data_IF_310862392788
#
_entry.id   IF_310862392788
#
_cell.length_a   1.000
_cell.length_b   1.000
_cell.length_c   1.000
_cell.angle_alpha   90.00
_cell.angle_beta   90.00
_cell.angle_gamma   90.00
#
_symmetry.space_group_name_H-M   'P 1'
#
loop_
_entity.id
_entity.type
_entity.pdbx_description
1 polymer ?
#
# COMPACT_ATOMS: atom_id res chain seq x y z
N UNK A 1 22.01 13.01 31.10
CA UNK A 1 20.65 12.66 30.35
C UNK A 1 20.59 13.82 28.98
N UNK A 2 21.35 14.89 28.58
CA UNK A 2 21.33 15.56 28.08
C UNK A 2 22.61 15.17 26.31
N UNK A 3 23.51 14.11 26.66
CA UNK A 3 24.17 13.22 25.78
C UNK A 3 23.83 12.30 24.96
N UNK A 4 22.81 11.50 26.04
CA UNK A 4 22.00 10.34 25.36
C UNK A 4 21.03 11.21 24.36
N UNK A 5 20.11 12.40 24.97
CA UNK A 5 19.44 12.58 23.85
C UNK A 5 19.99 13.32 22.40
N UNK A 6 20.93 14.20 22.72
CA UNK A 6 21.78 14.37 21.80
C UNK A 6 22.16 13.24 20.78
N UNK A 7 22.90 12.06 21.08
CA UNK A 7 23.23 11.35 20.58
C UNK A 7 22.03 10.53 19.80
N UNK A 8 21.33 10.58 20.39
CA UNK A 8 19.73 9.68 19.77
C UNK A 8 19.26 10.66 18.09
N UNK A 9 18.86 12.06 18.58
CA UNK A 9 18.62 13.12 17.94
C UNK A 9 19.89 13.20 16.64
N UNK A 10 21.40 13.08 17.04
CA UNK A 10 21.92 12.97 16.09
C UNK A 10 21.85 11.61 15.14
N UNK A 11 21.74 10.44 15.52
CA UNK A 11 21.27 9.18 14.69
C UNK A 11 20.55 9.35 13.61
N UNK A 12 19.34 10.01 14.07
CA UNK A 12 17.87 9.94 13.67
C UNK A 12 18.19 11.44 12.54
N UNK A 13 18.85 12.08 12.76
CA UNK A 13 19.19 13.06 11.59
C UNK A 13 20.43 12.80 10.68
N UNK A 14 20.74 11.76 10.69
CA UNK A 14 21.90 11.41 10.10
C UNK A 14 21.27 10.36 8.95
N UNK A 15 20.30 9.14 9.24
CA UNK A 15 19.62 8.06 8.52
C UNK A 15 19.25 8.29 7.79
N UNK A 16 20.18 7.86 6.41
CA UNK A 16 19.89 8.05 4.89
C UNK A 16 19.18 7.19 4.48
N UNK A 17 17.88 7.40 3.77
CA UNK A 17 16.47 6.83 3.15
C UNK A 17 17.03 6.09 2.60
N UNK A 18 17.21 4.34 2.59
CA UNK A 18 17.28 3.46 1.97
C UNK A 18 15.79 2.67 1.48
N UNK A 19 16.50 1.89 0.17
CA UNK A 19 14.78 1.53 -0.27
C UNK A 19 13.76 0.62 0.37
N UNK A 20 14.68 -0.56 1.91
CA UNK A 20 13.50 -1.39 2.33
C UNK A 20 12.94 -0.67 3.66
N UNK A 21 13.47 0.51 4.00
CA UNK A 21 13.25 1.43 5.18
C UNK A 21 11.90 2.52 4.29
N UNK A 22 12.00 2.51 3.03
CA UNK A 22 10.99 2.96 2.31
C UNK A 22 9.67 2.29 2.19
N UNK A 23 10.21 1.25 2.08
CA UNK A 23 8.95 -0.03 1.49
C UNK A 23 8.52 -0.64 3.03
N UNK A 24 8.98 -0.39 3.74
CA UNK A 24 8.53 -0.58 5.55
C UNK A 24 7.63 0.51 5.90
N UNK A 25 7.65 1.59 5.65
CA UNK A 25 6.48 2.59 5.80
C UNK A 25 5.81 2.42 4.66
N UNK A 26 5.68 2.20 3.54
CA UNK A 26 4.79 2.34 3.15
C UNK A 26 3.84 0.79 3.63
N UNK A 27 4.46 -0.34 3.42
CA UNK A 27 3.87 -1.24 3.85
C UNK A 27 2.89 -0.87 5.36
N UNK A 28 3.44 0.07 5.85
CA UNK A 28 2.19 0.16 6.99
C UNK A 28 1.35 1.28 6.58
N UNK A 29 1.81 2.39 5.59
CA UNK A 29 0.50 2.76 5.06
C UNK A 29 -0.24 2.25 4.02
N UNK A 30 -0.29 1.57 3.41
CA UNK A 30 -1.07 0.87 2.80
C UNK A 30 -2.42 0.08 3.26
N UNK A 31 -1.22 -0.33 4.70
CA UNK A 31 -2.17 -1.27 5.35
C UNK A 31 -2.99 -0.49 6.22
N UNK A 32 -2.88 0.82 6.93
CA UNK A 32 -3.53 1.83 7.03
C UNK A 32 -4.67 2.07 6.44
N UNK A 33 -4.41 2.50 5.39
CA UNK A 33 -5.38 2.63 3.98
C UNK A 33 -6.46 1.87 3.62
N UNK A 34 -5.71 0.38 3.29
CA UNK A 34 -7.03 -0.41 3.03
C UNK A 34 -7.86 -0.82 4.34
N UNK A 35 -7.08 -1.04 5.74
CA UNK A 35 -8.50 -1.48 6.72
C UNK A 35 -9.31 0.20 7.15
N UNK A 36 -8.68 1.23 6.68
CA UNK A 36 -9.38 2.30 6.97
C UNK A 36 -10.83 2.20 6.11
N UNK A 37 -9.94 2.00 4.39
CA UNK A 37 -10.91 1.51 3.42
C UNK A 37 -12.00 1.07 3.50
N UNK A 38 -11.55 -0.19 4.12
CA UNK A 38 -12.77 -1.44 4.22
C UNK A 38 -13.60 -0.98 5.34
N UNK A 39 -13.19 -0.76 6.26
CA UNK A 39 -13.99 -0.16 7.31
C UNK A 39 -15.11 0.91 6.97
N UNK A 40 -14.62 2.24 6.31
CA UNK A 40 -15.63 2.98 5.74
C UNK A 40 -16.46 2.70 4.85
N UNK A 41 -16.25 1.47 3.74
CA UNK A 41 -17.23 0.74 3.03
C UNK A 41 -18.15 0.23 3.80
N UNK A 42 -17.58 -0.65 5.15
CA UNK A 42 -18.31 -1.52 5.64
C UNK A 42 -19.42 -0.56 6.66
N UNK A 43 -18.91 0.76 7.29
CA UNK A 43 -19.91 1.72 7.80
C UNK A 43 -20.74 2.33 6.90
N UNK A 44 -20.56 2.71 5.49
CA UNK A 44 -21.17 3.33 4.27
C UNK A 44 -22.31 2.20 4.06
N UNK A 45 -22.04 1.41 4.20
CA UNK A 45 -22.98 0.06 3.74
C UNK A 45 -24.63 -0.29 4.67
N UNK A 46 -23.99 0.76 6.13
CA UNK A 46 -24.44 0.01 7.06
C UNK A 46 -25.63 1.28 7.21
N UNK A 47 -24.50 2.81 7.08
CA UNK A 47 -25.51 4.01 7.63
C UNK A 47 -26.12 4.26 6.26
N UNK A 48 -26.07 4.16 4.77
CA UNK A 48 -26.30 5.09 3.77
C UNK A 48 -28.02 4.13 3.26
N UNK A 49 -28.60 5.05 2.97
CA UNK A 49 -29.83 4.32 2.96
C UNK A 49 -30.45 3.43 1.65
N UNK A 50 -29.57 3.62 0.57
CA UNK A 50 -29.77 3.28 -0.99
C UNK A 50 -28.43 1.90 -1.10
N UNK A 51 -28.85 0.91 -2.18
CA UNK A 51 -28.21 -0.10 -2.63
C UNK A 51 -26.72 0.37 -2.86
N UNK A 52 -26.11 -0.61 -2.70
CA UNK A 52 -24.44 -0.65 -3.92
C UNK A 52 -24.93 -0.54 -5.21
N UNK A 53 -25.79 -0.55 -6.39
CA UNK A 53 -26.09 -0.34 -7.64
C UNK A 53 -26.33 1.14 -7.55
N UNK A 54 -27.10 1.45 -6.85
CA UNK A 54 -27.78 2.79 -6.95
C UNK A 54 -26.81 4.19 -6.85
N UNK A 55 -25.73 3.77 -6.62
CA UNK A 55 -24.32 4.61 -5.63
C UNK A 55 -23.20 4.66 -6.83
N UNK A 56 -22.84 2.96 -7.80
CA UNK A 56 -22.51 2.63 -8.80
C UNK A 56 -23.32 3.68 -9.73
N UNK A 57 -24.50 3.83 -9.98
CA UNK A 57 -25.00 4.30 -11.48
C UNK A 57 -24.68 6.19 -10.55
N UNK A 58 -24.91 6.23 -9.83
CA UNK A 58 -24.90 7.69 -9.47
C UNK A 58 -22.97 8.27 -9.58
N UNK A 59 -22.07 7.76 -9.28
CA UNK A 59 -20.90 7.92 -9.71
C UNK A 59 -20.90 7.52 -11.59
N UNK A 60 -21.07 6.63 -12.39
CA UNK A 60 -21.59 6.67 -13.65
C UNK A 60 -22.03 8.05 -14.11
N UNK A 61 -23.29 8.61 -13.34
CA UNK A 61 -23.96 9.46 -13.95
C UNK A 61 -23.09 11.10 -13.75
N UNK A 62 -21.55 10.87 -12.81
CA UNK A 62 -20.97 12.08 -12.80
C UNK A 62 -20.02 12.26 -14.09
N UNK A 63 -19.52 11.05 -14.98
CA UNK A 63 -19.19 11.32 -16.04
C UNK A 63 -17.55 11.57 -16.36
N UNK A 64 -17.25 10.70 -15.51
CA UNK A 64 -15.84 10.65 -15.07
C UNK A 64 -15.54 10.53 -15.96
N UNK A 65 -14.32 11.02 -16.69
CA UNK A 65 -13.04 10.83 -17.51
C UNK A 65 -12.03 9.66 -17.69
N UNK A 66 -12.01 8.62 -18.76
CA UNK A 66 -11.30 7.33 -18.37
C UNK A 66 -9.67 7.42 -17.68
N UNK A 67 -9.11 8.60 -17.96
CA UNK A 67 -7.79 8.55 -16.68
C UNK A 67 -8.15 8.73 -15.30
N UNK A 68 -9.04 9.17 -14.88
CA UNK A 68 -9.38 9.77 -13.46
C UNK A 68 -10.09 8.61 -13.22
N UNK A 69 -11.03 7.54 -13.50
CA UNK A 69 -11.53 6.44 -13.45
C UNK A 69 -10.40 5.22 -13.65
N UNK A 70 -9.21 5.41 -14.54
CA UNK A 70 -7.96 4.29 -14.01
C UNK A 70 -7.41 4.90 -12.82
N UNK A 71 -7.15 6.11 -12.87
CA UNK A 71 -6.38 6.43 -11.52
C UNK A 71 -7.33 6.54 -10.13
N UNK A 72 -8.21 6.42 -10.08
CA UNK A 72 -8.96 6.06 -8.94
C UNK A 72 -8.94 4.41 -8.88
N UNK A 73 -8.93 3.54 -9.46
CA UNK A 73 -8.72 1.66 -10.12
C UNK A 73 -7.63 1.68 -9.45
N UNK A 74 -6.63 1.83 -9.92
CA UNK A 74 -5.27 1.94 -9.32
C UNK A 74 -4.87 2.35 -7.96
N UNK A 75 -5.42 3.58 -7.78
CA UNK A 75 -5.39 3.90 -6.22
C UNK A 75 -5.91 3.16 -4.91
N UNK A 76 -6.42 2.09 -5.80
CA UNK A 76 -7.36 0.95 -4.92
C UNK A 76 -6.26 -0.86 -5.34
N UNK A 77 -6.22 -0.72 -6.20
CA UNK A 77 -5.37 -2.02 -6.97
C UNK A 77 -3.94 -1.61 -6.46
N UNK A 78 -3.08 -1.11 -6.24
CA UNK A 78 -1.58 -1.05 -6.19
C UNK A 78 -1.53 -1.04 -4.67
N UNK A 79 -2.14 0.09 -3.55
CA UNK A 79 -1.76 -0.55 -1.94
C UNK A 79 -2.34 -2.17 -1.91
N UNK A 80 -3.19 -2.56 -2.40
CA UNK A 80 -3.54 -4.03 -1.95
C UNK A 80 -2.75 -5.23 -2.45
N UNK A 81 -2.39 -5.03 -3.74
CA UNK A 81 -1.13 -5.76 -4.50
C UNK A 81 0.27 -5.46 -4.16
N UNK A 82 0.50 -3.97 -3.52
CA UNK A 82 2.14 -3.69 -2.66
C UNK A 82 1.61 -4.30 -1.16
N UNK A 83 0.63 -4.55 -0.44
CA UNK A 83 0.93 -4.66 0.87
C UNK A 83 0.74 -6.35 1.01
N UNK A 84 0.14 -6.95 0.22
CA UNK A 84 0.06 -8.56 0.18
C UNK A 84 1.16 -9.35 -0.44
N UNK A 85 2.18 -8.41 -1.39
CA UNK A 85 3.30 -8.93 -1.72
C UNK A 85 4.26 -8.75 -1.07
N UNK A 86 4.65 -7.01 0.02
CA UNK A 86 5.37 -7.09 0.55
C UNK A 86 4.88 -8.02 1.85
N UNK A 87 3.71 -7.93 2.21
CA UNK A 87 3.38 -8.90 3.41
C UNK A 87 3.96 -10.58 3.53
N UNK A 88 3.89 -11.15 2.29
CA UNK A 88 4.30 -12.54 1.98
C UNK A 88 5.84 -12.41 1.84
N UNK A 89 6.17 -11.12 1.42
CA UNK A 89 7.92 -10.93 1.79
C UNK A 89 8.62 -10.86 3.55
N UNK A 90 7.77 -10.10 4.30
CA UNK A 90 7.58 -10.02 5.77
C UNK A 90 7.68 -11.74 6.41
N UNK A 91 6.46 -12.59 5.52
CA UNK A 91 5.78 -13.75 6.57
C UNK A 91 7.56 -15.08 6.19
N UNK A 92 8.46 -14.26 5.17
CA UNK A 92 9.64 -15.65 4.40
C UNK A 92 10.73 -14.67 5.69
N UNK A 93 10.67 -13.55 5.99
CA UNK A 93 11.49 -12.94 7.20
C UNK A 93 11.56 -13.65 8.36
N UNK A 94 9.94 -13.68 8.98
CA UNK A 94 9.20 -13.92 10.14
C UNK A 94 9.29 -16.15 10.19
N UNK A 95 9.89 -16.26 8.66
CA UNK A 95 10.61 -17.92 9.29
C UNK A 95 11.93 -18.11 8.67
N UNK A 96 12.85 -16.94 9.36
CA UNK A 96 14.38 -16.99 8.75
C UNK A 96 15.09 -17.20 7.78
N UNK A 97 13.83 -16.70 6.41
CA UNK A 97 14.87 -16.47 5.70
C UNK A 97 14.92 -15.27 4.75
N UNK A 98 15.99 -14.75 3.81
CA UNK A 98 16.18 -13.40 3.09
C UNK A 98 16.67 -12.57 3.32
N UNK A 99 17.56 -12.91 4.82
CA UNK A 99 18.15 -11.62 5.73
C UNK A 99 19.37 -11.14 5.34
N UNK A 100 19.90 -11.54 4.45
CA UNK A 100 21.05 -11.17 3.44
C UNK A 100 21.04 -9.79 2.72
N UNK A 101 22.12 -8.56 2.92
CA UNK A 101 21.66 -7.59 2.04
C UNK A 101 21.31 -7.27 0.69
N UNK A 102 21.87 -8.62 -0.04
CA UNK A 102 21.44 -8.43 -1.18
C UNK A 102 19.84 -9.41 -1.51
N UNK A 103 19.73 -10.11 -0.62
CA UNK A 103 18.49 -10.86 -0.83
C UNK A 103 17.30 -10.02 -0.34
N UNK A 104 17.28 -8.71 0.32
CA UNK A 104 16.45 -7.77 0.92
C UNK A 104 16.43 -6.64 -0.26
N UNK A 105 17.48 -6.54 -0.94
CA UNK A 105 17.36 -5.59 -2.39
C UNK A 105 16.15 -5.97 -3.25
N UNK A 106 16.90 -7.84 -3.43
CA UNK A 106 16.50 -8.32 -4.07
C UNK A 106 14.90 -8.43 -4.95
N UNK A 107 14.66 -8.85 -2.96
CA UNK A 107 13.15 -8.93 -3.10
C UNK A 107 12.15 -8.12 -2.99
N UNK A 108 13.16 -6.57 -2.15
CA UNK A 108 12.67 -5.50 -2.46
C UNK A 108 12.02 -5.03 -3.82
N UNK A 109 13.13 -5.22 -4.65
CA UNK A 109 12.50 -4.71 -6.34
C UNK A 109 11.69 -5.91 -6.45
N UNK A 110 11.77 -6.83 -6.66
CA UNK A 110 10.92 -7.95 -7.12
C UNK A 110 9.41 -7.45 -6.66
N UNK A 111 9.04 -7.20 -5.66
CA UNK A 111 8.22 -6.68 -4.66
C UNK A 111 7.49 -5.42 -5.39
N UNK A 112 8.08 -4.71 -6.08
CA UNK A 112 7.63 -3.51 -6.41
C UNK A 112 7.20 -3.73 -7.75
N UNK A 113 8.19 -3.81 -8.42
CA UNK A 113 7.95 -4.89 -9.91
C UNK A 113 6.11 -5.50 -9.97
N UNK A 114 6.49 -6.27 -9.27
CA UNK A 114 5.22 -7.36 -9.21
C UNK A 114 3.51 -6.75 -8.58
N UNK A 115 3.73 -5.86 -7.97
CA UNK A 115 3.16 -4.72 -7.66
C UNK A 115 2.58 -3.97 -8.57
N UNK A 116 3.34 -3.56 -9.09
CA UNK A 116 2.88 -2.69 -10.27
C UNK A 116 1.92 -2.95 -11.24
N UNK A 117 3.08 -4.20 -11.55
CA UNK A 117 2.12 -5.06 -13.16
C UNK A 117 1.13 -5.88 -12.62
N UNK A 118 0.56 -6.58 -11.51
CA UNK A 118 -0.31 -7.12 -10.67
C UNK A 118 -1.58 -6.22 -10.77
N UNK A 119 -1.25 -4.75 -10.61
CA UNK A 119 -2.44 -3.66 -10.60
C UNK A 119 -2.61 -3.26 -11.60
N UNK A 120 -1.72 -3.35 -12.43
CA UNK A 120 -1.60 -2.70 -14.05
C UNK A 120 -3.19 -3.53 -14.78
N UNK A 121 -2.72 -5.35 -14.31
CA UNK A 121 -3.17 -6.14 -15.28
C UNK A 121 -4.40 -5.99 -14.71
N UNK A 122 -4.82 -5.96 -12.67
CA UNK A 122 -5.97 -5.82 -12.15
C UNK A 122 -7.15 -4.85 -12.75
N UNK A 123 -6.39 -3.37 -13.18
CA UNK A 123 -7.47 -2.53 -13.48
C UNK A 123 -7.99 -2.63 -15.00
N UNK A 124 -6.92 -3.18 -16.05
CA UNK A 124 -7.51 -3.56 -17.29
C UNK A 124 -8.53 -4.45 -17.62
N UNK A 125 -8.52 -5.54 -16.33
CA UNK A 125 -9.87 -6.66 -16.71
C UNK A 125 -10.70 -6.20 -16.18
N UNK A 126 -10.96 -4.69 -15.19
CA UNK A 126 -12.03 -4.24 -14.71
C UNK A 126 -12.52 -3.27 -15.35
#
# INVERSE_FOLDING_TARGET
>A
LSSIYTIFVSIHSDSQWSVPMMMSITHRGTGVGLSGGISAFALLALVLPDSYPYYLDLIHSLSIGPALLGLAKFGIAFPLSYHTLNGIRHLFWDSGKGFTLPEVYRSGYVVIALSILTSIAAIAYM
#
